data_IF_478991329628
#
_entry.id   IF_478991329628
#
_cell.length_a   1.000
_cell.length_b   1.000
_cell.length_c   1.000
_cell.angle_alpha   90.00
_cell.angle_beta   90.00
_cell.angle_gamma   90.00
#
_symmetry.space_group_name_H-M   'P 1'
#
loop_
_entity.id
_entity.type
_entity.pdbx_description
1 polymer ?
#
# COMPACT_ATOMS: atom_id res chain seq x y z
N UNK A 1 12.88 4.09 -5.98
CA UNK A 1 13.47 4.98 -6.23
C UNK A 1 12.57 5.70 -7.46
N UNK A 2 13.03 4.96 -8.96
CA UNK A 2 12.46 5.34 -10.26
C UNK A 2 11.16 5.76 -10.16
N UNK A 3 10.03 5.50 -9.04
CA UNK A 3 8.73 6.06 -9.08
C UNK A 3 8.51 6.98 -8.73
N UNK A 4 9.60 7.29 -7.13
CA UNK A 4 9.57 8.60 -6.80
C UNK A 4 9.99 10.02 -7.60
N UNK A 5 11.22 9.67 -8.33
CA UNK A 5 11.94 10.60 -9.74
C UNK A 5 10.87 11.00 -10.74
N UNK A 6 10.16 9.64 -10.88
CA UNK A 6 8.86 10.01 -11.98
C UNK A 6 8.05 11.03 -11.87
N UNK A 7 7.15 10.90 -9.96
CA UNK A 7 6.65 11.62 -9.45
C UNK A 7 7.09 13.26 -9.40
N UNK A 8 8.24 13.16 -9.01
CA UNK A 8 8.93 14.55 -9.21
C UNK A 8 9.27 15.73 -10.33
N UNK A 9 9.65 14.08 -11.76
CA UNK A 9 9.74 14.76 -12.99
C UNK A 9 8.29 15.42 -12.85
N UNK A 10 7.40 15.00 -12.79
CA UNK A 10 5.99 14.86 -13.26
C UNK A 10 5.35 16.40 -12.80
N UNK A 11 6.01 17.14 -11.84
CA UNK A 11 5.06 18.11 -11.39
C UNK A 11 5.49 19.25 -12.88
N UNK A 12 6.49 19.28 -13.39
CA UNK A 12 6.66 19.58 -14.51
C UNK A 12 6.14 19.98 -16.12
N UNK A 13 5.07 18.76 -15.81
CA UNK A 13 4.25 18.94 -16.97
C UNK A 13 2.98 19.07 -16.13
N UNK A 14 2.26 19.00 -15.22
CA UNK A 14 1.07 19.11 -14.67
C UNK A 14 1.54 19.69 -12.85
N UNK A 15 0.30 19.90 -12.68
CA UNK A 15 -0.04 20.37 -10.76
C UNK A 15 -0.45 18.82 -10.41
N UNK A 16 1.13 18.52 -9.03
CA UNK A 16 0.84 17.60 -8.38
C UNK A 16 1.19 17.93 -6.96
N UNK A 17 0.09 17.02 -6.27
CA UNK A 17 -0.19 17.53 -4.82
C UNK A 17 0.23 16.16 -4.35
N UNK A 18 1.50 15.53 -3.80
CA UNK A 18 1.31 14.33 -3.08
C UNK A 18 1.13 14.43 -2.21
N UNK A 19 1.00 13.09 -1.52
CA UNK A 19 0.06 13.04 -0.02
C UNK A 19 1.31 11.81 0.18
N UNK A 20 2.18 11.92 1.87
CA UNK A 20 2.27 11.36 2.31
C UNK A 20 2.14 9.50 2.73
N UNK A 21 2.73 9.06 1.97
CA UNK A 21 2.23 7.42 2.87
C UNK A 21 3.44 6.60 3.46
N UNK A 22 2.75 5.54 4.04
CA UNK A 22 3.90 5.18 5.57
C UNK A 22 5.16 3.92 4.60
N UNK A 23 4.94 4.07 3.75
CA UNK A 23 6.70 3.68 2.94
C UNK A 23 7.21 5.26 2.74
N UNK A 24 6.86 6.22 2.53
CA UNK A 24 7.41 7.52 2.54
C UNK A 24 8.20 8.30 3.58
N UNK A 25 8.40 7.57 4.56
CA UNK A 25 8.77 8.02 6.54
C UNK A 25 9.95 8.13 6.58
N UNK A 26 10.92 7.59 5.16
CA UNK A 26 12.45 7.45 4.94
C UNK A 26 13.46 8.59 5.70
N UNK A 27 12.90 9.94 5.17
CA UNK A 27 13.22 10.95 5.42
C UNK A 27 13.62 11.30 6.85
N UNK A 28 12.38 11.09 8.05
CA UNK A 28 12.65 11.01 8.77
C UNK A 28 13.78 9.99 9.67
N UNK A 29 13.95 9.11 9.02
CA UNK A 29 15.00 8.00 9.59
C UNK A 29 16.50 8.37 9.15
N UNK A 30 16.40 8.88 8.07
CA UNK A 30 17.43 9.55 7.48
C UNK A 30 18.38 10.93 8.57
N UNK A 31 17.14 11.70 8.83
CA UNK A 31 17.57 12.81 9.85
C UNK A 31 17.56 12.38 11.03
N UNK A 32 17.33 11.93 11.22
CA UNK A 32 17.78 11.12 13.17
C UNK A 32 16.52 11.16 13.55
N UNK A 33 16.22 9.62 13.99
CA UNK A 33 15.06 9.48 15.41
C UNK A 33 15.84 8.69 16.40
N UNK A 34 14.67 8.39 17.58
CA UNK A 34 15.39 8.06 18.60
C UNK A 34 15.64 6.45 18.55
N UNK A 35 16.51 5.97 19.23
CA UNK A 35 17.65 4.83 18.86
C UNK A 35 16.56 3.47 18.92
N UNK A 36 15.63 3.57 19.54
CA UNK A 36 14.16 2.25 19.63
C UNK A 36 13.87 2.11 18.16
N UNK A 37 13.82 3.33 17.38
CA UNK A 37 13.02 3.51 16.13
C UNK A 37 14.25 3.07 15.05
N UNK A 38 15.29 3.84 15.51
CA UNK A 38 16.70 3.40 14.49
C UNK A 38 16.86 1.68 14.13
N UNK A 39 16.81 0.86 15.37
CA UNK A 39 17.12 -0.11 15.48
C UNK A 39 16.49 -1.05 15.03
N UNK A 40 14.98 -0.74 15.24
CA UNK A 40 13.56 -0.97 14.49
C UNK A 40 13.21 -1.43 13.27
N UNK A 41 13.55 0.23 12.50
CA UNK A 41 13.67 0.52 11.02
C UNK A 41 15.05 -0.58 10.30
N UNK A 42 15.82 -0.50 11.00
CA UNK A 42 17.25 -0.99 10.39
C UNK A 42 17.08 -2.99 10.59
N UNK A 43 16.34 -3.06 11.42
CA UNK A 43 15.78 -4.74 11.54
C UNK A 43 14.84 -5.05 10.58
N UNK A 44 14.02 -4.44 10.10
CA UNK A 44 13.40 -4.09 8.71
C UNK A 44 13.94 -4.09 7.80
N UNK A 45 14.97 -3.10 7.02
CA UNK A 45 15.74 -3.36 5.98
C UNK A 45 15.94 -4.54 5.66
N UNK A 46 16.90 -4.74 6.70
CA UNK A 46 17.54 -6.53 6.63
C UNK A 46 16.71 -7.76 6.14
N UNK A 47 15.42 -7.58 6.85
CA UNK A 47 14.64 -8.31 6.76
C UNK A 47 13.61 -8.40 4.93
N UNK A 48 13.59 -6.94 4.78
CA UNK A 48 13.48 -6.78 3.10
C UNK A 48 14.12 -7.23 2.16
N UNK A 49 15.66 -6.87 2.70
CA UNK A 49 16.98 -7.44 1.96
C UNK A 49 16.54 -9.33 1.84
N UNK A 50 16.39 -9.51 3.02
CA UNK A 50 16.64 -11.22 3.13
C UNK A 50 15.47 -12.07 2.72
N UNK A 51 14.34 -10.76 2.04
CA UNK A 51 13.45 -11.80 1.08
C UNK A 51 12.95 -11.12 -0.22
N UNK A 52 14.16 -10.88 -0.45
CA UNK A 52 14.67 -9.97 -1.64
C UNK A 52 13.18 -9.07 -1.84
N UNK A 53 12.59 -7.96 -1.06
CA UNK A 53 11.67 -7.12 -1.43
C UNK A 53 12.34 -5.92 -1.34
N UNK A 54 12.09 -5.24 -2.76
CA UNK A 54 12.50 -4.26 -3.12
C UNK A 54 11.79 -3.08 -2.00
N UNK A 55 12.85 -1.58 -1.78
CA UNK A 55 12.55 -0.27 -1.02
C UNK A 55 12.88 0.35 -0.91
N UNK A 56 12.64 1.46 -0.84
CA UNK A 56 13.18 3.16 -1.31
C UNK A 56 14.83 2.87 -0.81
N UNK A 57 15.08 2.68 0.37
CA UNK A 57 16.43 2.93 1.06
C UNK A 57 17.38 1.46 0.32
N UNK A 58 16.24 0.11 0.03
CA UNK A 58 17.64 -0.38 -0.85
C UNK A 58 17.85 -0.36 -1.81
N UNK A 59 17.04 0.38 -2.42
CA UNK A 59 16.90 0.96 -4.10
C UNK A 59 18.27 1.99 -3.76
N UNK A 60 18.07 2.99 -2.87
CA UNK A 60 19.61 4.21 -3.32
C UNK A 60 20.92 3.47 -2.19
N UNK A 61 20.77 2.73 -1.69
CA UNK A 61 21.69 1.72 -1.42
C UNK A 61 22.13 1.28 -2.63
N UNK A 62 21.94 0.56 -3.06
CA UNK A 62 21.88 -0.53 -4.64
C UNK A 62 22.33 0.91 -5.23
N UNK A 63 22.15 1.83 -5.50
CA UNK A 63 22.33 2.68 -6.67
C UNK A 63 23.95 3.37 -6.05
N UNK A 64 24.11 3.13 -4.89
CA UNK A 64 25.29 3.83 -4.59
C UNK A 64 26.55 2.78 -4.42
N UNK A 65 25.67 1.21 -4.35
CA UNK A 65 27.25 -0.04 -4.46
C UNK A 65 27.21 -0.23 -3.25
N UNK A 66 26.19 0.06 -2.17
CA UNK A 66 26.36 -0.02 -0.89
C UNK A 66 25.40 -1.25 -0.29
N UNK A 67 25.95 -1.97 0.52
CA UNK A 67 25.42 -3.57 1.28
C UNK A 67 25.13 -3.75 2.50
N UNK A 68 24.07 -3.38 2.36
CA UNK A 68 23.78 -3.88 3.92
C UNK A 68 23.88 -4.64 4.78
N UNK A 69 24.66 -4.98 5.98
CA UNK A 69 24.77 -6.10 6.86
C UNK A 69 24.84 -5.61 8.20
N UNK A 70 24.63 -6.75 9.54
CA UNK A 70 24.20 -5.80 10.49
C UNK A 70 25.03 -5.34 11.14
N UNK A 71 26.44 -5.32 10.76
CA UNK A 71 27.46 -4.48 11.26
C UNK A 71 27.45 -3.21 10.37
N UNK A 72 26.34 -2.72 9.32
CA UNK A 72 26.80 -1.40 8.92
C UNK A 72 26.62 -0.15 9.75
N UNK A 73 27.36 1.03 9.65
CA UNK A 73 27.15 2.18 10.00
C UNK A 73 26.18 2.88 10.17
N UNK A 74 25.49 2.50 10.53
CA UNK A 74 23.82 3.78 10.16
C UNK A 74 24.44 4.80 10.44
N UNK A 75 25.32 5.77 10.81
CA UNK A 75 25.93 6.97 11.32
C UNK A 75 26.06 7.47 9.88
N UNK A 76 27.39 6.64 9.08
CA UNK A 76 27.60 7.28 8.00
C UNK A 76 26.77 7.00 7.11
N UNK A 77 25.76 5.61 6.77
CA UNK A 77 25.09 5.41 5.72
C UNK A 77 24.25 6.05 5.89
N UNK A 78 23.92 6.64 6.92
CA UNK A 78 22.12 8.10 6.69
C UNK A 78 22.96 9.49 6.52
N UNK A 79 24.31 9.62 6.60
CA UNK A 79 25.15 11.41 6.62
C UNK A 79 25.36 10.67 4.63
N UNK A 80 25.47 9.56 4.08
CA UNK A 80 25.70 9.04 2.74
C UNK A 80 24.76 9.47 1.91
N UNK A 81 23.48 8.93 2.68
CA UNK A 81 22.39 9.08 1.90
C UNK A 81 21.73 10.49 1.71
N UNK A 82 21.70 11.40 2.83
CA UNK A 82 21.37 12.86 2.78
C UNK A 82 22.41 13.34 1.85
N UNK A 83 23.49 13.53 1.58
CA UNK A 83 23.84 13.72 1.28
C UNK A 83 23.39 13.20 -0.70
N UNK A 84 24.14 12.29 -1.01
CA UNK A 84 23.65 11.60 -2.37
C UNK A 84 22.08 11.94 -2.83
N UNK A 85 21.33 11.74 -2.70
CA UNK A 85 19.76 11.84 -2.12
C UNK A 85 19.05 13.16 -1.72
N UNK A 86 19.43 14.50 -1.99
CA UNK A 86 19.48 15.77 -1.43
C UNK A 86 17.80 15.78 -2.32
N UNK A 87 17.67 16.00 -3.37
CA UNK A 87 16.77 16.45 -3.54
C UNK A 87 15.36 15.67 -3.23
N UNK A 88 15.98 14.09 -3.73
CA UNK A 88 14.24 13.09 -3.01
C UNK A 88 14.28 13.32 -1.52
N UNK A 89 15.46 13.72 -0.87
CA UNK A 89 15.06 13.44 0.84
C UNK A 89 13.72 15.13 0.83
N UNK A 90 14.50 16.02 -0.26
CA UNK A 90 13.54 17.44 0.29
C UNK A 90 12.17 16.90 -0.29
N UNK A 91 12.21 16.34 -1.41
CA UNK A 91 10.60 16.24 -1.79
C UNK A 91 9.65 15.11 -0.62
N UNK A 92 9.92 14.48 0.04
CA UNK A 92 9.44 13.28 0.88
C UNK A 92 9.02 14.51 1.99
N UNK A 93 10.44 15.56 2.38
CA UNK A 93 9.69 16.21 3.92
C UNK A 93 8.79 17.33 3.31
N UNK A 94 8.85 17.83 1.63
CA UNK A 94 7.84 18.53 1.80
C UNK A 94 6.50 18.24 1.88
N UNK A 95 6.18 16.74 1.36
CA UNK A 95 5.16 16.10 1.36
C UNK A 95 3.64 16.09 2.39
N UNK A 96 2.78 16.52 2.37
CA UNK A 96 1.96 16.64 3.84
C UNK A 96 1.43 15.24 3.96
N UNK A 97 0.89 14.84 4.82
CA UNK A 97 0.52 13.33 5.01
C UNK A 97 -1.45 13.35 4.80
N UNK A 98 -1.74 14.53 4.43
CA UNK A 98 -3.01 15.03 3.96
C UNK A 98 -3.58 16.28 3.55
N UNK A 99 -3.92 15.80 2.08
CA UNK A 99 -4.50 17.26 1.96
C UNK A 99 -6.12 17.42 2.10
N UNK A 100 -6.48 18.45 2.19
CA UNK A 100 -8.38 19.08 2.85
C UNK A 100 -8.25 20.01 1.79
N UNK A 101 -9.55 19.94 1.50
CA UNK A 101 -10.54 21.12 0.57
C UNK A 101 -11.79 21.30 0.92
N UNK A 102 -12.62 21.96 0.50
CA UNK A 102 -13.86 22.19 1.01
C UNK A 102 -14.68 20.99 1.27
N UNK A 103 -14.75 20.18 -0.14
CA UNK A 103 -15.46 18.61 -0.52
C UNK A 103 -14.60 17.07 -0.02
N UNK A 104 -13.07 17.51 -0.07
CA UNK A 104 -12.10 16.58 -0.31
C UNK A 104 -11.65 16.07 1.15
N UNK A 105 -10.70 15.48 1.11
CA UNK A 105 -9.97 14.88 1.91
C UNK A 105 -8.79 13.47 1.14
N UNK A 106 -7.65 13.76 0.70
CA UNK A 106 -6.76 13.00 0.47
C UNK A 106 -6.29 12.57 2.13
N UNK A 107 -5.72 11.42 2.26
CA UNK A 107 -5.06 10.57 2.91
C UNK A 107 -4.67 9.50 2.53
N UNK A 108 -3.85 8.72 2.93
CA UNK A 108 -3.30 7.61 3.03
C UNK A 108 -4.04 6.54 3.07
N UNK A 109 -3.66 6.35 4.33
CA UNK A 109 -4.65 5.21 5.18
C UNK A 109 -6.05 5.89 5.78
N UNK A 110 -6.42 6.90 6.00
CA UNK A 110 -7.74 7.42 6.65
C UNK A 110 -7.91 8.15 8.14
N UNK A 111 -9.11 8.15 8.20
CA UNK A 111 -9.31 9.17 9.43
C UNK A 111 -9.35 7.53 10.50
N UNK A 112 -8.95 8.14 12.02
CA UNK A 112 -9.58 7.04 13.16
C UNK A 112 -10.69 7.57 13.34
N UNK A 113 -11.15 6.64 13.60
CA UNK A 113 -13.18 6.68 14.42
C UNK A 113 -13.29 8.00 15.35
N UNK A 114 -14.22 8.54 15.09
CA UNK A 114 -14.06 9.69 15.85
C UNK A 114 -13.03 10.85 16.41
N UNK A 115 -11.77 10.90 15.24
CA UNK A 115 -10.83 11.83 15.48
C UNK A 115 -10.93 12.98 14.67
N UNK A 116 -10.40 13.91 14.10
CA UNK A 116 -9.82 14.58 13.32
C UNK A 116 -8.49 14.05 12.46
N UNK A 117 -8.13 14.71 11.42
CA UNK A 117 -6.78 14.89 11.22
C UNK A 117 -5.94 15.19 11.85
N UNK A 118 -5.95 16.57 12.85
CA UNK A 118 -5.44 16.88 13.51
C UNK A 118 -4.62 16.38 15.02
N UNK A 119 -6.53 15.70 15.00
CA UNK A 119 -6.03 14.89 16.56
C UNK A 119 -5.78 13.33 16.54
N UNK A 120 -5.50 13.04 15.42
CA UNK A 120 -5.12 11.70 15.22
C UNK A 120 -3.75 11.73 14.65
N UNK A 121 -3.29 12.75 13.75
CA UNK A 121 -1.90 13.27 13.78
C UNK A 121 -1.10 12.48 12.85
N UNK A 122 -0.19 12.39 12.05
CA UNK A 122 0.12 11.85 10.58
C UNK A 122 0.79 10.56 10.52
N UNK A 123 0.99 9.91 11.54
CA UNK A 123 1.26 8.33 11.87
C UNK A 123 0.28 7.51 11.43
N UNK A 124 -1.19 7.80 12.66
CA UNK A 124 -1.98 6.94 12.28
C UNK A 124 -2.77 7.15 11.32
N UNK A 125 -2.76 8.30 11.03
CA UNK A 125 -4.00 8.54 9.24
C UNK A 125 -3.09 7.97 8.21
N UNK A 126 -1.69 7.49 8.71
CA UNK A 126 -0.98 7.07 7.15
C UNK A 126 -0.91 5.59 7.47
N UNK A 127 -1.53 4.73 8.62
CA UNK A 127 -1.11 3.39 8.99
C UNK A 127 -2.67 2.70 9.69
N UNK A 128 -3.62 3.26 9.48
CA UNK A 128 -4.76 2.79 9.48
C UNK A 128 -5.18 1.40 8.93
N UNK A 129 -5.37 0.22 9.45
CA UNK A 129 -5.52 -0.76 8.61
C UNK A 129 -6.70 -0.63 8.61
N UNK A 130 -7.41 -1.44 7.13
CA UNK A 130 -9.14 -1.68 7.15
C UNK A 130 -10.14 -0.69 7.39
N UNK A 131 -9.54 0.69 6.94
CA UNK A 131 -10.46 2.06 7.00
C UNK A 131 -11.64 1.94 6.76
N UNK A 132 -11.91 1.17 5.64
CA UNK A 132 -13.18 1.52 5.04
C UNK A 132 -14.14 0.38 5.61
N UNK A 133 -13.14 -0.85 5.68
CA UNK A 133 -14.03 -2.39 6.40
C UNK A 133 -15.31 -1.15 7.84
N UNK A 134 -14.67 -0.32 8.45
CA UNK A 134 -15.43 -0.16 9.74
C UNK A 134 -16.64 0.70 8.91
N UNK A 135 -16.85 0.78 7.60
CA UNK A 135 -17.97 1.52 6.97
C UNK A 135 -18.01 3.42 7.77
N UNK A 136 -17.09 4.30 8.32
CA UNK A 136 -16.95 5.45 9.18
C UNK A 136 -18.14 5.91 7.82
N UNK A 137 -18.32 7.45 8.40
CA UNK A 137 -19.56 8.49 7.54
C UNK A 137 -18.89 9.78 7.91
N UNK A 138 -18.87 10.52 6.88
CA UNK A 138 -17.56 11.68 6.55
C UNK A 138 -18.65 13.02 6.34
N UNK A 139 -18.38 14.14 6.27
CA UNK A 139 -19.03 15.01 5.79
C UNK A 139 -18.32 15.32 4.34
N UNK A 140 -16.90 15.50 4.58
CA UNK A 140 -16.39 15.05 3.03
C UNK A 140 -15.70 14.13 2.36
N UNK A 141 -15.96 13.77 1.47
CA UNK A 141 -15.20 12.80 0.39
C UNK A 141 -14.02 12.25 1.44
N UNK A 142 -13.40 11.11 2.09
CA UNK A 142 -12.12 10.84 1.87
C UNK A 142 -11.73 9.70 1.18
N UNK A 143 -10.89 10.24 0.21
CA UNK A 143 -10.08 9.52 -0.66
C UNK A 143 -8.88 8.67 0.15
N UNK A 144 -8.64 7.42 0.60
CA UNK A 144 -7.93 6.64 0.59
C UNK A 144 -6.93 5.64 0.11
N UNK A 145 -5.81 5.33 0.27
CA UNK A 145 -5.07 3.88 -0.27
C UNK A 145 -5.09 3.35 0.68
N UNK A 146 -3.87 2.24 1.05
CA UNK A 146 -3.24 1.79 1.87
C UNK A 146 -3.24 0.12 2.57
N UNK A 147 -4.97 -0.07 2.28
CA UNK A 147 -5.65 -1.35 2.27
C UNK A 147 -5.80 -1.42 0.81
N UNK A 148 -5.78 -2.61 0.41
CA UNK A 148 -5.78 -2.65 -0.89
C UNK A 148 -7.20 -3.47 -0.51
N UNK A 149 -8.41 -3.02 -2.03
CA UNK A 149 -9.51 -2.89 -2.03
C UNK A 149 -10.24 -4.46 -2.27
N UNK A 150 -9.27 -4.91 -2.61
CA UNK A 150 -9.59 -6.80 -2.63
C UNK A 150 -9.91 -7.36 -1.31
N UNK A 151 -9.21 -6.76 0.10
CA UNK A 151 -9.11 -7.39 1.23
C UNK A 151 -10.64 -6.83 1.74
N UNK A 152 -11.00 -5.98 1.11
CA UNK A 152 -12.37 -5.52 1.91
C UNK A 152 -13.83 -6.34 1.25
N UNK A 153 -14.02 -7.19 0.31
CA UNK A 153 -14.83 -7.87 0.00
C UNK A 153 -14.69 -9.21 0.29
N UNK A 154 -16.39 -9.87 0.79
CA UNK A 154 -16.38 -10.99 1.39
C UNK A 154 -16.71 -11.77 0.14
N UNK A 155 -17.28 -11.89 -1.34
CA UNK A 155 -17.49 -12.48 -2.20
C UNK A 155 -16.97 -12.55 -3.42
N UNK A 156 -16.47 -11.12 -3.77
CA UNK A 156 -15.94 -10.70 -4.74
C UNK A 156 -14.98 -10.36 -4.56
N UNK A 157 -13.30 -10.55 -5.04
CA UNK A 157 -12.33 -9.96 -5.11
C UNK A 157 -12.23 -9.24 -6.67
N UNK A 158 -11.93 -8.06 -6.23
CA UNK A 158 -11.90 -6.83 -7.35
C UNK A 158 -10.97 -5.67 -6.96
N UNK A 159 -9.91 -5.49 -7.25
CA UNK A 159 -8.78 -4.86 -7.37
C UNK A 159 -9.76 -3.35 -7.80
N UNK A 160 -10.52 -3.32 -8.41
CA UNK A 160 -11.13 -1.50 -8.77
C UNK A 160 -11.71 -0.51 -7.43
N UNK A 161 -11.10 0.32 -7.48
CA UNK A 161 -11.40 1.80 -6.67
C UNK A 161 -13.29 1.25 -6.10
N UNK A 162 -13.01 1.29 -5.09
CA UNK A 162 -14.16 1.28 -4.25
C UNK A 162 -14.77 2.76 -4.19
N UNK A 163 -15.97 3.09 -4.36
CA UNK A 163 -16.26 4.17 -4.15
C UNK A 163 -17.82 4.21 -3.29
N UNK A 164 -18.10 4.72 -1.96
CA UNK A 164 -19.47 4.86 -1.21
C UNK A 164 -19.72 6.03 -1.07
N UNK A 165 -21.02 6.10 -1.94
CA UNK A 165 -21.54 7.58 -1.44
C UNK A 165 -22.31 8.07 -0.16
N UNK A 166 -22.23 6.34 0.28
CA UNK A 166 -23.45 6.39 1.81
C UNK A 166 -22.38 7.26 3.26
N UNK A 167 -21.37 6.56 2.84
CA UNK A 167 -19.93 6.38 3.93
C UNK A 167 -19.07 7.98 3.62
N UNK A 168 -19.22 8.70 2.03
CA UNK A 168 -18.06 9.30 1.73
C UNK A 168 -17.16 9.06 1.54
N UNK A 169 -16.44 7.78 1.15
CA UNK A 169 -15.18 7.11 1.11
C UNK A 169 -15.09 6.83 -0.17
N UNK A 170 -13.79 6.88 -0.47
CA UNK A 170 -13.10 6.36 -1.56
C UNK A 170 -12.19 5.35 -1.89
N UNK A 171 -12.32 4.20 -1.44
CA UNK A 171 -10.84 3.70 -1.41
C UNK A 171 -10.20 3.10 -2.39
N UNK A 172 -8.93 3.41 -3.04
CA UNK A 172 -8.63 3.15 -4.16
C UNK A 172 -7.42 2.14 -4.62
N UNK A 173 -6.88 1.48 -3.00
CA UNK A 173 -5.68 0.49 -3.82
C UNK A 173 -5.85 -0.37 -4.05
N UNK A 174 -5.04 -0.78 -5.22
CA UNK A 174 -5.16 -1.61 -6.39
C UNK A 174 -4.55 -3.09 -5.96
N UNK A 175 -3.46 -2.82 -4.74
CA UNK A 175 -2.31 -3.84 -4.18
C UNK A 175 -1.35 -3.76 -5.09
N UNK A 176 -1.15 -2.93 -6.08
CA UNK A 176 0.21 -2.85 -6.45
C UNK A 176 1.53 -2.84 -5.71
N UNK A 177 2.65 -3.60 -5.86
CA UNK A 177 4.05 -3.90 -5.23
C UNK A 177 3.02 -4.94 -3.97
N UNK A 178 2.02 -4.81 -3.70
CA UNK A 178 1.91 -5.62 -1.93
C UNK A 178 1.53 -7.11 -2.49
N UNK A 179 1.21 -7.44 -3.39
CA UNK A 179 0.85 -8.62 -4.36
C UNK A 179 1.01 -8.73 -5.94
N UNK A 180 1.66 -9.73 -6.29
CA UNK A 180 2.12 -10.46 -7.50
C UNK A 180 0.51 -9.77 -8.49
N UNK A 181 -0.17 -10.01 -8.08
CA UNK A 181 -1.82 -9.69 -8.84
C UNK A 181 -2.55 -8.83 -8.41
N UNK A 182 -1.47 -7.58 -8.10
CA UNK A 182 -1.78 -5.97 -7.64
C UNK A 182 -2.22 -5.44 -8.90
N UNK A 183 -2.95 -4.45 -9.04
CA UNK A 183 -3.35 -3.20 -9.92
C UNK A 183 -2.68 -2.28 -9.29
N UNK A 184 -2.38 -1.10 -10.50
CA UNK A 184 -2.50 0.15 -10.19
C UNK A 184 -3.37 1.03 -10.55
N UNK A 185 -4.45 1.66 -9.44
CA UNK A 185 -5.58 2.41 -9.88
C UNK A 185 -5.20 3.41 -9.98
N UNK A 186 -6.23 4.61 -11.14
CA UNK A 186 -6.30 5.91 -10.83
C UNK A 186 -8.22 6.33 -10.48
N UNK A 187 -8.01 7.25 -9.62
CA UNK A 187 -9.47 7.46 -9.16
C UNK A 187 -9.57 9.26 -9.80
N UNK A 188 -10.65 9.30 -11.50
CA UNK A 188 -10.67 10.43 -11.82
C UNK A 188 -12.47 11.15 -10.91
N UNK A 189 -11.66 12.17 -11.35
CA UNK A 189 -13.06 13.30 -10.49
C UNK A 189 -13.76 14.41 -11.30
N UNK A 190 -14.35 14.31 -11.75
CA UNK A 190 -14.85 15.25 -12.80
C UNK A 190 -16.32 15.73 -12.46
N UNK A 191 -16.53 17.12 -11.81
CA UNK A 191 -17.56 17.64 -11.43
C UNK A 191 -18.62 16.73 -10.89
N UNK A 192 -18.05 16.53 -9.48
CA UNK A 192 -18.33 15.87 -8.66
C UNK A 192 -18.46 14.23 -9.31
N UNK A 193 -18.00 13.83 -10.48
CA UNK A 193 -18.79 12.42 -10.53
C UNK A 193 -17.50 11.61 -10.41
N UNK A 194 -17.53 10.26 -9.86
CA UNK A 194 -15.90 8.94 -9.99
C UNK A 194 -16.18 8.63 -11.06
N UNK A 195 -15.14 8.47 -11.44
CA UNK A 195 -14.75 7.36 -12.58
C UNK A 195 -13.28 6.36 -12.26
N UNK A 196 -12.78 5.75 -12.72
CA UNK A 196 -11.47 4.97 -12.52
C UNK A 196 -11.30 5.07 -13.57
N UNK A 197 -9.91 4.75 -13.99
CA UNK A 197 -8.95 4.09 -14.84
C UNK A 197 -8.07 3.28 -13.86
N UNK A 198 -7.45 2.09 -14.55
CA UNK A 198 -6.53 1.11 -13.93
C UNK A 198 -5.28 0.52 -14.99
N UNK A 199 -3.93 0.50 -14.72
CA UNK A 199 -3.35 -0.59 -15.15
C UNK A 199 -3.06 -2.08 -14.60
N UNK A 200 -2.92 -3.23 -15.19
CA UNK A 200 -3.68 -4.44 -14.70
C UNK A 200 -2.14 -5.24 -15.32
N UNK A 201 -1.02 -5.49 -15.51
CA UNK A 201 0.10 -6.04 -15.92
C UNK A 201 0.15 -6.94 -16.40
N UNK A 202 -1.17 -7.93 -15.36
CA UNK A 202 -1.40 -9.53 -16.45
C UNK A 202 -2.75 -9.26 -17.64
N UNK A 203 -2.41 -9.99 -18.72
CA UNK A 203 -3.34 -10.21 -19.89
C UNK A 203 -4.87 -10.40 -19.23
N UNK A 204 -5.62 -9.60 -19.67
CA UNK A 204 -7.32 -10.01 -19.48
C UNK A 204 -7.68 -11.45 -19.79
N UNK A 205 -7.92 -12.42 -19.26
CA UNK A 205 -8.84 -13.18 -19.77
C UNK A 205 -10.08 -13.01 -19.31
N UNK A 206 -11.20 -14.04 -20.52
CA UNK A 206 -12.66 -14.08 -20.57
C UNK A 206 -12.77 -15.36 -19.89
N UNK A 207 -13.70 -15.07 -18.58
CA UNK A 207 -14.37 -15.95 -18.44
C UNK A 207 -15.53 -17.05 -19.77
N UNK A 208 -15.32 -18.31 -19.73
CA UNK A 208 -16.03 -19.19 -21.31
C UNK A 208 -17.49 -19.60 -20.17
N UNK A 209 -17.77 -19.96 -19.29
CA UNK A 209 -18.90 -20.42 -18.57
C UNK A 209 -19.00 -19.28 -16.69
N UNK A 210 -20.43 -19.28 -17.16
CA UNK A 210 -20.97 -18.70 -15.59
C UNK A 210 -21.41 -19.87 -14.42
N UNK A 211 -20.28 -18.76 -13.27
CA UNK A 211 -20.31 -19.94 -12.55
C UNK A 211 -21.47 -19.21 -11.21
N UNK A 212 -22.59 -19.67 -10.48
CA UNK A 212 -23.51 -19.61 -10.01
C UNK A 212 -23.00 -18.98 -8.19
N UNK A 213 -23.44 -17.80 -8.10
CA UNK A 213 -23.12 -17.58 -6.61
C UNK A 213 -23.13 -18.31 -5.75
N UNK A 214 -22.00 -18.88 -4.80
CA UNK A 214 -22.18 -20.11 -3.61
C UNK A 214 -21.64 -19.05 -2.67
N UNK A 215 -22.43 -19.62 -1.69
CA UNK A 215 -21.99 -18.92 -0.12
C UNK A 215 -21.06 -20.12 0.47
N UNK A 216 -20.50 -21.15 -0.11
CA UNK A 216 -19.47 -22.03 0.29
C UNK A 216 -17.99 -21.20 -0.40
N UNK A 217 -18.11 -20.07 -1.31
CA UNK A 217 -16.99 -19.62 -1.91
C UNK A 217 -15.85 -18.90 -0.57
N UNK A 218 -15.06 -19.28 -0.80
CA UNK A 218 -13.84 -19.23 0.41
C UNK A 218 -12.79 -18.52 -0.51
N UNK A 219 -11.76 -17.80 -0.07
CA UNK A 219 -10.32 -17.40 -0.14
C UNK A 219 -9.43 -17.19 1.05
N UNK A 220 -8.02 -17.28 0.67
CA UNK A 220 -6.92 -16.63 1.63
C UNK A 220 -6.93 -15.74 1.86
N UNK A 221 -7.31 -15.28 3.20
CA UNK A 221 -6.83 -13.88 3.77
C UNK A 221 -5.54 -14.09 4.49
N UNK A 222 -4.99 -12.31 4.53
CA UNK A 222 -4.16 -11.99 5.57
C UNK A 222 -3.83 -12.66 6.71
N UNK A 223 -4.98 -12.27 7.54
CA UNK A 223 -5.56 -12.79 8.55
C UNK A 223 -5.96 -13.77 9.13
N UNK A 224 -6.21 -14.83 7.92
CA UNK A 224 -6.84 -16.06 8.09
C UNK A 224 -6.27 -16.87 6.62
N UNK A 225 -5.01 -17.12 6.60
CA UNK A 225 -4.38 -17.88 5.63
C UNK A 225 -3.86 -19.21 6.08
N UNK A 226 -4.03 -20.07 7.74
CA UNK A 226 -3.60 -20.91 7.77
C UNK A 226 -3.94 -21.89 6.83
N UNK A 227 -3.80 -23.12 6.21
CA UNK A 227 -3.80 -23.99 5.62
C UNK A 227 -3.28 -25.12 5.67
N UNK A 228 -3.89 -26.68 5.31
CA UNK A 228 -3.46 -27.86 5.51
C UNK A 228 -3.54 -28.36 4.05
N UNK A 229 -1.90 -28.55 3.31
CA UNK A 229 -1.95 -29.64 2.46
C UNK A 229 -2.30 -30.78 2.22
N UNK A 230 -2.59 -31.07 1.26
CA UNK A 230 -3.60 -32.22 0.82
C UNK A 230 -2.64 -32.98 -0.25
N UNK A 231 -2.45 -32.09 -1.16
CA UNK A 231 -1.70 -32.56 -2.25
C UNK A 231 -0.65 -31.92 -2.96
N UNK A 232 0.95 -32.17 -2.97
CA UNK A 232 1.93 -31.05 -3.26
C UNK A 232 2.35 -31.33 -4.69
N UNK A 233 1.79 -30.02 -5.68
CA UNK A 233 2.24 -30.93 -7.47
C UNK A 233 3.56 -29.45 -7.58
N UNK A 234 4.10 -29.46 -8.84
CA UNK A 234 5.20 -28.58 -9.06
C UNK A 234 4.03 -26.71 -9.39
N UNK A 235 3.08 -27.19 -9.86
CA UNK A 235 2.41 -25.65 -10.44
C UNK A 235 0.91 -25.33 -9.50
N UNK A 236 0.95 -26.67 -8.71
CA UNK A 236 -0.78 -26.21 -8.06
C UNK A 236 -0.80 -26.78 -7.52
N UNK A 237 -1.04 -26.26 -5.36
CA UNK A 237 -1.30 -27.26 -4.60
C UNK A 237 -3.04 -27.72 -4.15
N UNK A 238 -3.11 -28.77 -3.69
CA UNK A 238 -4.12 -28.51 -3.31
C UNK A 238 -4.45 -28.75 -1.70
N UNK A 239 -5.02 -27.67 -1.35
CA UNK A 239 -5.00 -27.70 -0.03
C UNK A 239 -6.53 -27.29 1.11
N UNK A 240 -6.47 -27.55 2.20
CA UNK A 240 -7.43 -27.34 2.79
C UNK A 240 -7.37 -26.05 3.76
N UNK A 241 -8.41 -25.32 3.53
CA UNK A 241 -8.31 -24.06 4.67
C UNK A 241 -8.47 -24.17 6.09
N UNK A 242 -8.19 -24.39 7.17
CA UNK A 242 -8.24 -25.20 8.32
C UNK A 242 -9.46 -24.15 8.97
N UNK A 243 -9.85 -23.15 8.71
CA UNK A 243 -10.91 -22.67 9.79
C UNK A 243 -11.80 -23.27 9.05
N UNK A 244 -11.55 -22.92 7.42
CA UNK A 244 -13.84 -22.94 6.94
C UNK A 244 -13.70 -24.51 6.14
N UNK A 245 -12.57 -25.29 6.38
CA UNK A 245 -12.48 -26.78 5.83
C UNK A 245 -12.69 -27.05 4.35
N UNK A 246 -12.59 -26.13 3.85
CA UNK A 246 -12.65 -25.78 2.11
C UNK A 246 -11.61 -26.16 1.65
N UNK A 247 -11.71 -27.27 0.75
CA UNK A 247 -10.56 -27.73 -0.47
C UNK A 247 -10.24 -26.83 -1.70
N UNK A 248 -9.69 -26.58 -1.81
CA UNK A 248 -9.09 -25.92 -3.13
C UNK A 248 -7.80 -26.07 -3.91
N UNK A 249 -7.51 -25.97 -5.05
CA UNK A 249 -6.05 -25.79 -5.61
C UNK A 249 -5.65 -23.75 -5.99
N UNK A 250 -4.03 -23.96 -5.71
CA UNK A 250 -3.89 -22.97 -5.43
C UNK A 250 -2.77 -22.89 -5.93
N UNK A 251 -2.08 -21.89 -6.81
CA UNK A 251 -0.58 -22.16 -7.24
C UNK A 251 0.66 -22.40 -6.17
N UNK A 252 1.75 -22.90 -6.30
CA UNK A 252 2.99 -23.66 -6.05
C UNK A 252 3.37 -21.94 -5.51
#
# INVERSE_FOLDING_TARGET
LATLRYAMALREKCRVYPVLGNCDFWHLWVDGCDMEWDVRTFAHLLRQKATARSGLILEMCAELGEVLSPDTDLAALKALLREAFAPEFEYLRAMPFALESDKYIFVHGGIPHGETLESAGPWRCMKINSFYAARPHFKKWVITGHTPVCLYGTNTISAVPVVDPACRVASIDGGCVLKDDGQLNALILRRGKFTSEWYDPFPLGRALDAQKKSARSAYIRWGDNAVEPIELGREWCRIRHIRTGYVMDVPT
#
